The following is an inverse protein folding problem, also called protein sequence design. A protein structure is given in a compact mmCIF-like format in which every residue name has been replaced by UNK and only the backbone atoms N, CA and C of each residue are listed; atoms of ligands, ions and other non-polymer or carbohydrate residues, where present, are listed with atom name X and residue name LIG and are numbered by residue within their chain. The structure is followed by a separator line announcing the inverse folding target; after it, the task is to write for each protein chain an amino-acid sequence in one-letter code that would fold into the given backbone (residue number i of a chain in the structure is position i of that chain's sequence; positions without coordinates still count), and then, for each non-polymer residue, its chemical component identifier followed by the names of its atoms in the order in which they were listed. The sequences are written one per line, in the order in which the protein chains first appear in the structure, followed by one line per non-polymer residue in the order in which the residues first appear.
data_IF_853573130972
#
_entry.id   IF_853573130972
#
_cell.length_a   1.000
_cell.length_b   1.000
_cell.length_c   1.000
_cell.angle_alpha   90.00
_cell.angle_beta   90.00
_cell.angle_gamma   90.00
#
_symmetry.space_group_name_H-M   'P 1'
#
loop_
_entity.id
_entity.type
_entity.pdbx_description
1 polymer ?
#
# COMPACT_ATOMS: atom_id res chain seq x y z
N UNK A 1 6.82 -38.18 11.30
CA UNK A 1 6.22 -37.06 10.80
C UNK A 1 6.35 -36.05 12.08
N UNK A 2 7.54 -35.65 11.17
CA UNK A 2 8.17 -34.40 11.83
C UNK A 2 7.52 -32.86 11.56
N UNK A 3 6.36 -32.25 12.13
CA UNK A 3 5.65 -31.47 11.94
C UNK A 3 6.83 -29.79 12.34
N UNK A 4 7.12 -29.19 10.86
CA UNK A 4 7.37 -28.32 10.76
C UNK A 4 6.58 -27.33 11.12
N UNK A 5 6.66 -26.78 12.46
CA UNK A 5 6.10 -25.58 12.82
C UNK A 5 7.08 -24.16 12.41
N UNK A 6 6.31 -23.80 11.55
CA UNK A 6 7.25 -22.48 10.62
C UNK A 6 6.79 -21.39 11.87
N UNK A 7 8.06 -20.80 12.50
CA UNK A 7 8.00 -20.13 13.86
C UNK A 7 8.23 -18.95 12.43
N UNK A 8 6.57 -18.87 12.94
CA UNK A 8 6.04 -17.09 12.27
C UNK A 8 7.25 -16.12 12.78
N UNK A 9 8.39 -15.13 12.11
CA UNK A 9 9.11 -14.00 12.68
C UNK A 9 8.32 -13.04 13.21
N UNK A 10 8.22 -13.03 14.81
CA UNK A 10 8.00 -12.07 15.23
C UNK A 10 8.81 -11.00 14.87
N UNK A 11 8.58 -10.26 14.14
CA UNK A 11 8.97 -8.87 13.07
C UNK A 11 8.69 -7.91 14.30
N UNK A 12 8.83 -8.03 15.70
CA UNK A 12 8.94 -6.95 16.82
C UNK A 12 9.63 -5.59 16.29
N UNK A 13 10.46 -5.11 16.13
CA UNK A 13 11.73 -4.49 15.87
C UNK A 13 11.49 -3.88 14.33
N UNK A 14 10.60 -3.53 13.53
CA UNK A 14 10.60 -3.13 12.24
C UNK A 14 10.28 -1.48 12.15
N UNK A 15 11.25 -0.55 12.08
CA UNK A 15 11.31 0.59 12.07
C UNK A 15 10.59 1.10 10.70
N UNK A 16 9.58 1.90 10.52
CA UNK A 16 9.11 2.48 9.22
C UNK A 16 9.38 3.95 9.15
N UNK A 17 10.15 4.10 7.87
CA UNK A 17 10.12 5.25 7.26
C UNK A 17 8.96 5.92 6.19
N UNK A 18 8.70 7.24 6.54
CA UNK A 18 7.76 7.67 5.21
C UNK A 18 8.61 7.84 3.95
N UNK A 19 8.05 7.36 2.53
CA UNK A 19 8.90 7.39 1.96
C UNK A 19 7.68 8.71 0.67
N UNK A 20 6.38 8.36 0.56
CA UNK A 20 5.41 9.69 0.29
C UNK A 20 4.02 9.27 1.04
N UNK A 21 3.93 10.62 1.15
CA UNK A 21 2.02 10.72 1.43
C UNK A 21 1.39 11.29 -0.05
N UNK A 22 0.49 10.67 -0.47
CA UNK A 22 -0.71 10.74 -1.47
C UNK A 22 -2.11 11.10 -0.62
N UNK A 23 -2.09 12.35 -1.22
CA UNK A 23 -3.46 13.24 -0.99
C UNK A 23 -4.38 12.70 -1.95
N UNK A 24 -5.57 12.06 -0.82
CA UNK A 24 -6.85 11.62 -1.92
C UNK A 24 -7.54 12.88 -2.97
N UNK A 25 -8.02 12.54 -3.54
CA UNK A 25 -8.66 13.49 -4.01
C UNK A 25 -10.17 13.99 -3.27
N UNK A 26 -10.50 15.34 -3.07
CA UNK A 26 -12.06 15.79 -2.65
C UNK A 26 -13.16 15.14 -3.00
N UNK A 27 -12.84 14.27 -4.03
CA UNK A 27 -14.34 14.02 -4.48
C UNK A 27 -14.63 12.56 -3.17
N UNK A 28 -15.37 12.62 -2.94
CA UNK A 28 -16.16 11.71 -2.12
C UNK A 28 -16.43 10.18 -2.00
N UNK A 29 -15.21 9.06 -2.19
CA UNK A 29 -14.93 7.67 -2.51
C UNK A 29 -15.28 7.01 -1.10
N UNK A 30 -16.07 6.15 -1.29
CA UNK A 30 -15.65 5.45 -0.22
C UNK A 30 -14.14 4.45 0.48
N UNK A 31 -13.71 4.98 1.54
CA UNK A 31 -12.45 4.26 1.91
C UNK A 31 -12.08 2.74 1.73
N UNK A 32 -13.01 1.77 1.49
CA UNK A 32 -13.32 0.50 0.92
C UNK A 32 -12.87 -0.04 0.00
N UNK A 33 -13.73 0.83 -1.16
CA UNK A 33 -13.63 0.81 -2.74
C UNK A 33 -12.10 1.23 -3.02
N UNK A 34 -11.30 2.17 -2.47
CA UNK A 34 -10.25 2.81 -2.46
C UNK A 34 -9.10 1.42 -2.14
N UNK A 35 -9.52 0.91 -1.11
CA UNK A 35 -8.30 -0.13 -0.51
C UNK A 35 -8.37 -1.36 -1.36
N UNK A 36 -9.97 -1.61 -1.56
CA UNK A 36 -9.81 -3.34 -2.68
C UNK A 36 -9.17 -2.47 -3.98
N UNK A 37 -9.16 -1.63 -4.38
CA UNK A 37 -8.58 -1.10 -5.37
C UNK A 37 -7.10 -1.29 -5.55
N UNK A 38 -6.54 -0.13 -4.35
CA UNK A 38 -5.41 -0.75 -4.48
C UNK A 38 -4.82 -1.88 -4.01
N UNK A 39 -5.34 -3.03 -3.04
CA UNK A 39 -4.63 -4.34 -2.75
C UNK A 39 -4.89 -5.17 -4.10
N UNK A 40 -5.78 -4.93 -5.11
CA UNK A 40 -6.13 -5.52 -6.42
C UNK A 40 -4.21 -5.60 -7.10
N UNK A 41 -4.32 -4.10 -7.36
CA UNK A 41 -2.85 -3.39 -7.88
C UNK A 41 -1.36 -4.11 -7.12
N UNK A 42 -1.76 -4.13 -5.81
CA UNK A 42 -0.56 -4.85 -4.98
C UNK A 42 -0.15 -6.38 -5.50
N UNK A 43 -1.64 -6.93 -5.66
CA UNK A 43 -1.48 -8.57 -6.18
C UNK A 43 -1.29 -8.77 -7.59
N UNK A 44 -1.47 -8.16 -8.47
CA UNK A 44 -0.66 -8.12 -10.03
C UNK A 44 0.67 -7.96 -10.15
N UNK A 45 1.20 -6.82 -8.83
CA UNK A 45 2.64 -7.12 -8.81
C UNK A 45 3.52 -8.16 -8.07
N UNK A 46 2.69 -8.93 -8.11
CA UNK A 46 3.43 -10.43 -6.88
C UNK A 46 3.76 -9.84 -5.36
N UNK A 47 3.21 -9.03 -4.64
CA UNK A 47 3.67 -8.61 -3.61
C UNK A 47 3.09 -9.14 -2.77
N UNK A 48 3.80 -9.88 -1.58
CA UNK A 48 2.76 -10.71 -0.13
C UNK A 48 2.16 -9.92 0.53
N UNK A 49 0.89 -10.37 0.62
CA UNK A 49 0.59 -9.01 1.71
C UNK A 49 0.58 -10.09 3.20
N UNK A 50 1.30 -9.40 3.99
CA UNK A 50 1.78 -10.07 5.02
C UNK A 50 0.95 -9.67 6.19
N UNK A 51 0.40 -8.59 6.42
CA UNK A 51 -0.73 -8.34 6.97
C UNK A 51 -1.64 -7.23 7.12
N UNK A 52 -2.86 -7.11 7.06
CA UNK A 52 -3.63 -6.04 6.89
C UNK A 52 -4.54 -5.45 8.15
N UNK A 53 -4.70 -4.66 8.48
CA UNK A 53 -5.89 -3.90 9.31
C UNK A 53 -6.86 -3.30 8.18
N UNK A 54 -8.05 -2.45 8.99
CA UNK A 54 -8.70 -1.37 8.15
C UNK A 54 -8.11 -0.61 7.45
N UNK A 55 -7.11 0.10 7.97
CA UNK A 55 -6.61 1.27 7.89
C UNK A 55 -5.01 1.13 7.12
N UNK A 56 -4.59 0.08 7.36
CA UNK A 56 -3.36 -0.57 6.31
C UNK A 56 -3.22 -1.57 5.84
N UNK A 57 -2.32 -1.68 5.30
CA UNK A 57 -1.76 -3.05 5.05
C UNK A 57 0.26 -2.94 4.39
N UNK A 58 0.08 -4.57 4.90
CA UNK A 58 2.24 -4.41 4.97
C UNK A 58 2.33 -5.30 3.82
N UNK A 59 3.26 -5.10 2.75
CA UNK A 59 3.31 -5.94 1.62
C UNK A 59 4.93 -6.58 1.87
N UNK A 60 5.44 -7.69 1.17
CA UNK A 60 6.77 -7.85 1.06
C UNK A 60 6.98 -8.48 -0.42
N UNK A 61 8.10 -8.06 -0.69
CA UNK A 61 8.61 -8.49 -1.92
C UNK A 61 9.97 -8.51 -2.15
N UNK A 62 10.86 -9.67 -2.02
CA UNK A 62 12.71 -10.00 -2.10
C UNK A 62 13.39 -9.64 -0.88
N UNK A 63 12.55 -9.44 0.11
CA UNK A 63 13.12 -8.97 1.85
C UNK A 63 13.00 -7.22 1.61
N UNK A 64 12.13 -6.55 0.80
CA UNK A 64 11.80 -5.24 1.28
C UNK A 64 10.31 -5.44 1.59
N UNK A 65 9.96 -4.74 2.46
CA UNK A 65 8.87 -4.75 3.70
C UNK A 65 8.23 -3.15 3.17
N UNK A 66 6.41 -3.09 2.77
CA UNK A 66 6.26 -1.48 2.48
C UNK A 66 5.15 -1.79 3.35
N UNK A 67 4.79 -0.50 3.97
CA UNK A 67 3.32 -0.43 4.67
C UNK A 67 2.96 0.78 4.09
N UNK A 68 1.40 0.42 3.64
CA UNK A 68 0.25 1.41 2.73
C UNK A 68 -0.34 1.37 4.40
N UNK A 69 -1.03 2.68 4.47
CA UNK A 69 -1.86 3.54 5.66
C UNK A 69 -2.78 4.37 4.81
N UNK A 70 -3.84 4.08 5.25
CA UNK A 70 -5.02 5.13 4.74
C UNK A 70 -5.47 5.70 5.60
N UNK A 71 -5.60 6.89 5.57
CA UNK A 71 -6.33 7.95 6.30
C UNK A 71 -7.69 8.53 5.84
N UNK A 72 -8.31 9.72 6.12
CA UNK A 72 -9.82 9.78 5.00
C UNK A 72 -8.91 10.93 4.11
N UNK A 73 -7.71 11.33 4.21
CA UNK A 73 -6.92 12.89 3.38
C UNK A 73 -6.10 12.57 2.75
N UNK A 74 -5.34 11.23 3.22
CA UNK A 74 -3.99 10.46 2.34
C UNK A 74 -3.97 9.19 2.26
N UNK A 75 -3.11 9.05 1.36
CA UNK A 75 -2.01 7.45 1.61
C UNK A 75 -0.94 7.48 1.84
N UNK A 76 -0.50 6.93 2.53
CA UNK A 76 1.08 6.85 3.20
C UNK A 76 1.50 5.85 2.70
N UNK A 77 2.84 5.55 2.09
CA UNK A 77 4.02 5.40 1.74
C UNK A 77 4.89 5.06 2.46
N UNK A 78 5.01 3.52 3.67
CA UNK A 78 6.23 3.75 4.36
C UNK A 78 7.06 2.43 3.71
N UNK A 79 8.48 2.18 3.65
CA UNK A 79 9.55 1.46 3.64
C UNK A 79 9.92 1.16 5.15
N UNK A 80 10.16 -0.06 5.73
CA UNK A 80 11.00 -0.56 6.79
C UNK A 80 12.53 0.39 6.89
N UNK A 81 12.66 0.68 7.92
CA UNK A 81 14.45 1.21 7.91
C UNK A 81 15.29 -0.31 8.15
N UNK A 82 16.08 -0.39 7.13
CA UNK A 82 17.35 -1.42 7.48
C UNK A 82 18.22 -0.49 8.20
N UNK A 83 18.36 0.20 8.47
CA UNK A 83 19.19 1.32 9.60
C UNK A 83 19.44 1.01 10.35
N UNK A 84 19.90 0.15 11.24
CA UNK A 84 20.39 -0.22 12.49
C UNK A 84 20.69 -1.65 12.32
N UNK A 85 22.20 -1.94 12.48
CA UNK A 85 23.32 -1.71 13.10
C UNK A 85 24.27 -2.49 12.22
N UNK A 86 25.43 -2.17 11.43
CA UNK A 86 26.71 -3.12 11.59
C UNK A 86 26.98 -3.65 12.64
N UNK A 87 26.30 -4.57 13.21
CA UNK A 87 27.58 -5.77 13.89
C UNK A 87 28.34 -6.65 13.29
N UNK A 88 29.46 -6.48 13.83
CA UNK A 88 30.21 -8.01 13.19
C UNK A 88 29.66 -9.26 13.34
N UNK A 89 29.91 -10.08 12.40
CA UNK A 89 29.76 -11.75 12.00
C UNK A 89 28.69 -11.93 11.30
N UNK A 90 28.78 -11.96 10.09
CA UNK A 90 28.47 -12.86 9.18
C UNK A 90 26.70 -12.81 8.81
N UNK A 91 26.06 -11.93 8.97
CA UNK A 91 24.63 -11.80 8.44
C UNK A 91 24.22 -11.17 7.15
N UNK A 92 23.57 -11.76 6.40
CA UNK A 92 23.23 -11.33 5.05
C UNK A 92 22.31 -9.47 5.37
N UNK A 93 22.83 -8.59 4.88
CA UNK A 93 22.27 -7.20 4.41
C UNK A 93 21.07 -7.51 3.86
N UNK A 94 19.70 -7.35 4.39
CA UNK A 94 18.74 -7.69 3.56
C UNK A 94 18.78 -6.14 2.76
N UNK A 95 18.43 -6.32 1.63
CA UNK A 95 18.40 -5.10 0.48
C UNK A 95 18.00 -3.77 0.57
N UNK A 96 17.77 -2.74 0.41
CA UNK A 96 17.44 -1.56 0.46
C UNK A 96 16.38 -1.94 -0.28
N UNK A 97 14.64 -1.31 0.16
CA UNK A 97 14.29 -1.11 -1.07
C UNK A 97 14.59 -0.49 -2.53
N UNK A 98 14.15 -0.30 -3.57
CA UNK A 98 15.07 -0.15 -4.62
C UNK A 98 13.65 1.23 -4.80
N UNK A 99 14.27 2.55 -4.82
CA UNK A 99 13.39 3.79 -5.05
C UNK A 99 12.71 3.28 -6.06
N UNK A 100 13.02 2.84 -7.36
CA UNK A 100 12.46 2.15 -8.92
C UNK A 100 11.01 1.73 -8.28
N UNK A 101 11.22 0.88 -7.45
CA UNK A 101 9.85 0.27 -6.90
C UNK A 101 9.00 0.66 -5.98
N UNK A 102 9.11 1.71 -5.08
CA UNK A 102 8.61 2.31 -4.36
C UNK A 102 8.21 3.60 -5.24
N UNK A 103 8.77 4.26 -5.92
CA UNK A 103 7.87 5.21 -6.97
C UNK A 103 7.22 4.46 -7.76
N UNK A 104 7.05 3.22 -8.87
CA UNK A 104 6.48 2.57 -9.01
C UNK A 104 4.75 2.11 -8.23
N UNK A 105 5.01 2.51 -7.28
CA UNK A 105 4.03 2.21 -5.95
C UNK A 105 2.93 3.16 -6.48
N UNK A 106 3.71 4.41 -5.96
CA UNK A 106 3.32 5.93 -6.10
C UNK A 106 2.50 6.17 -7.24
N UNK A 107 3.44 6.13 -8.29
CA UNK A 107 2.48 6.10 -9.51
C UNK A 107 1.39 5.17 -9.55
N UNK A 108 1.23 3.81 -9.44
CA UNK A 108 -0.03 3.23 -9.48
C UNK A 108 -1.08 3.73 -8.77
N UNK A 109 -0.52 3.82 -7.01
CA UNK A 109 -1.83 4.58 -6.38
C UNK A 109 -2.23 5.87 -7.12
N UNK A 110 -1.88 6.25 -7.39
CA UNK A 110 -1.92 8.38 -8.19
C UNK A 110 -2.68 7.59 -9.73
N UNK A 111 -2.24 6.55 -10.23
CA UNK A 111 -3.33 6.78 -11.61
C UNK A 111 -4.84 5.60 -10.78
N UNK A 112 -4.33 5.12 -10.13
CA UNK A 112 -5.92 4.55 -9.46
C UNK A 112 -6.61 5.19 -9.04
N UNK A 113 -6.35 6.23 -8.12
CA UNK A 113 -6.73 7.48 -7.05
C UNK A 113 -7.72 8.35 -8.84
N UNK A 114 -7.09 8.68 -9.68
CA UNK A 114 -7.31 9.46 -11.13
C UNK A 114 -8.37 8.62 -12.02
N UNK A 115 -8.37 7.06 -11.80
CA UNK A 115 -9.25 6.69 -12.44
C UNK A 115 -10.58 6.57 -11.74
N UNK A 116 -10.53 6.28 -10.56
CA UNK A 116 -11.73 6.29 -9.59
C UNK A 116 -12.26 7.44 -9.17
N UNK A 117 -11.38 9.18 -9.36
CA UNK A 117 -12.18 10.12 -9.20
C UNK A 117 -13.00 10.56 -10.78
N UNK A 118 -12.31 9.88 -11.98
CA UNK A 118 -13.19 10.83 -12.98
C UNK A 118 -14.23 9.25 -13.05
N UNK A 119 -14.49 8.16 -12.84
CA UNK A 119 -15.42 7.26 -12.38
C UNK A 119 -16.58 8.00 -11.39
N UNK A 120 -16.35 8.31 -10.23
CA UNK A 120 -17.05 8.98 -9.33
C UNK A 120 -17.69 10.05 -9.73
N UNK A 121 -17.16 11.01 -10.80
CA UNK A 121 -17.43 12.34 -11.56
C UNK A 121 -18.73 11.70 -12.59
N UNK A 122 -18.42 10.82 -13.24
CA UNK A 122 -19.14 10.45 -14.30
C UNK A 122 -20.28 9.83 -13.69
N UNK A 123 -20.28 8.85 -12.61
CA UNK A 123 -21.56 8.36 -11.67
C UNK A 123 -22.54 9.63 -11.38
N UNK A 124 -21.74 11.02 -10.85
CA UNK A 124 -22.34 11.48 -10.10
C UNK A 124 -22.73 12.54 -11.21
N UNK A 125 -22.44 12.67 -12.70
CA UNK A 125 -23.24 12.97 -14.07
C UNK A 125 -24.48 12.49 -14.47
N UNK A 126 -24.32 11.23 -14.61
CA UNK A 126 -25.76 10.43 -14.24
C UNK A 126 -26.59 10.46 -13.42
N UNK A 127 -26.33 10.28 -12.42
CA UNK A 127 -27.61 10.82 -11.45
C UNK A 127 -28.17 12.14 -11.41
N UNK A 128 -27.14 13.26 -11.53
CA UNK A 128 -27.86 14.33 -11.78
C UNK A 128 -29.06 14.90 -13.66
N UNK A 129 -28.43 13.97 -14.32
CA UNK A 129 -29.07 14.12 -15.65
C UNK A 129 -30.58 13.00 -15.41
N UNK A 130 -30.27 12.04 -14.67
CA UNK A 130 -31.75 11.00 -14.17
C UNK A 130 -32.52 11.32 -12.81
N UNK A 131 -31.97 12.77 -12.19
CA UNK A 131 -33.33 13.35 -11.80
C UNK A 131 -33.49 14.51 -11.75
N UNK A 132 -32.81 15.64 -13.09
CA UNK A 132 -33.46 16.56 -13.83
C UNK A 132 -34.49 15.95 -14.87
N UNK A 133 -34.71 14.64 -15.02
CA UNK A 133 -35.73 14.55 -16.38
C UNK A 133 -36.86 13.53 -15.37
N UNK A 134 -36.88 13.63 -14.33
CA UNK A 134 -37.92 13.38 -13.66
C UNK A 134 -38.95 14.65 -12.87
#
# INVERSE_FOLDING_TARGET
MIGFCAQAATEANTSWHEYKAISLPAVTQSRLDTKLKLLELVSLRQWNIVDQTSDSFKMSLNKCNIKIIFTDEAITINQDNLNQEPVYNGQAKRPLCSRNWLSNIAKDINTTLNIMSIQQQAINLEKANNTATK
#
